data_IF_794260017684
#
_entry.id   IF_794260017684
#
_cell.length_a   1.000
_cell.length_b   1.000
_cell.length_c   1.000
_cell.angle_alpha   90.00
_cell.angle_beta   90.00
_cell.angle_gamma   90.00
#
_symmetry.space_group_name_H-M   'P 1'
#
loop_
_entity.id
_entity.type
_entity.pdbx_description
1 polymer ?
#
# COMPACT_ATOMS: atom_id res chain seq x y z
N UNK A 1 6.24 17.43 -21.67
CA UNK A 1 6.64 16.43 -20.94
C UNK A 1 5.84 15.69 -20.70
N UNK A 2 5.73 14.72 -21.64
CA UNK A 2 5.30 12.99 -21.30
C UNK A 2 5.49 12.30 -19.60
N UNK A 3 4.58 12.10 -18.78
CA UNK A 3 5.07 11.91 -17.59
C UNK A 3 4.84 10.10 -17.88
N UNK A 4 6.30 9.47 -18.05
CA UNK A 4 6.15 8.46 -18.08
C UNK A 4 5.61 7.45 -16.93
N UNK A 5 5.55 7.96 -15.99
CA UNK A 5 5.31 7.71 -14.48
C UNK A 5 3.83 7.66 -14.12
N UNK A 6 2.89 8.82 -15.22
CA UNK A 6 1.64 8.57 -14.64
C UNK A 6 0.57 7.32 -15.43
N UNK A 7 -0.53 7.37 -14.82
CA UNK A 7 -1.76 6.92 -15.06
C UNK A 7 -2.99 7.51 -16.18
N UNK A 8 -2.47 8.67 -15.29
CA UNK A 8 -3.91 9.69 -15.96
C UNK A 8 -3.14 10.45 -17.44
N UNK A 9 -3.96 10.60 -18.37
CA UNK A 9 -4.01 11.27 -19.72
C UNK A 9 -3.64 10.27 -20.45
N UNK A 10 -3.88 8.96 -20.63
CA UNK A 10 -3.11 7.69 -21.54
C UNK A 10 -2.21 7.16 -20.94
N UNK A 11 -1.33 7.36 -19.95
CA UNK A 11 -0.19 6.83 -19.83
C UNK A 11 -0.46 5.36 -19.00
N UNK A 12 0.32 4.27 -20.29
CA UNK A 12 0.30 2.91 -19.55
C UNK A 12 1.16 2.33 -19.02
N UNK A 13 2.61 2.94 -18.61
CA UNK A 13 3.68 2.39 -18.31
C UNK A 13 3.25 1.73 -17.09
N UNK A 14 2.59 2.34 -15.82
CA UNK A 14 2.69 2.03 -14.64
C UNK A 14 1.20 0.72 -14.77
N UNK A 15 0.38 0.78 -16.05
CA UNK A 15 -0.39 0.13 -16.16
C UNK A 15 0.22 -1.43 -16.44
N UNK A 16 0.89 -1.52 -17.53
CA UNK A 16 1.60 -2.90 -17.76
C UNK A 16 2.22 -3.20 -17.21
N UNK A 17 2.93 -2.36 -16.03
CA UNK A 17 3.78 -3.19 -15.08
C UNK A 17 2.93 -4.12 -14.20
N UNK A 18 1.59 -3.21 -13.98
CA UNK A 18 0.56 -3.51 -12.63
C UNK A 18 0.04 -5.37 -13.63
N UNK A 19 -0.03 -5.35 -14.53
CA UNK A 19 -0.38 -6.77 -15.18
C UNK A 19 0.62 -7.70 -15.38
N UNK A 20 1.70 -7.35 -15.72
CA UNK A 20 2.80 -7.93 -15.42
C UNK A 20 2.98 -8.58 -13.65
N UNK A 21 2.47 -7.63 -12.40
CA UNK A 21 2.14 -8.33 -11.33
C UNK A 21 1.25 -8.70 -11.08
N UNK A 22 0.05 -8.99 -11.32
CA UNK A 22 -1.41 -9.82 -11.27
C UNK A 22 -0.82 -10.69 -11.65
N UNK A 23 -0.19 -11.26 -12.82
CA UNK A 23 0.27 -12.45 -13.57
C UNK A 23 0.84 -12.88 -12.46
N UNK A 24 2.40 -12.19 -12.07
CA UNK A 24 3.00 -13.04 -11.34
C UNK A 24 2.97 -13.37 -9.67
N UNK A 25 1.42 -12.84 -9.72
CA UNK A 25 0.75 -12.93 -8.16
C UNK A 25 -0.30 -14.31 -8.67
N UNK A 26 -0.81 -14.48 -9.47
CA UNK A 26 -1.49 -15.66 -9.75
C UNK A 26 -0.56 -17.27 -10.21
N UNK A 27 0.75 -17.00 -10.63
CA UNK A 27 1.37 -17.96 -10.68
C UNK A 27 2.26 -18.39 -8.95
N UNK A 28 2.42 -17.26 -8.57
CA UNK A 28 3.15 -17.42 -6.82
C UNK A 28 2.10 -18.10 -6.27
N UNK A 29 0.66 -17.54 -6.55
CA UNK A 29 -0.37 -18.70 -5.52
C UNK A 29 -0.20 -19.85 -5.59
N UNK A 30 -0.10 -19.99 -7.05
CA UNK A 30 -0.09 -21.68 -7.45
C UNK A 30 0.90 -22.24 -7.09
N UNK A 31 1.71 -21.87 -7.62
CA UNK A 31 3.50 -22.34 -7.42
C UNK A 31 3.61 -22.85 -5.94
N UNK A 32 2.92 -21.77 -4.87
CA UNK A 32 3.00 -22.36 -3.80
C UNK A 32 2.21 -22.64 -2.81
N UNK A 33 0.79 -23.15 -3.32
CA UNK A 33 -0.31 -23.01 -3.21
C UNK A 33 -0.88 -23.13 -1.83
N UNK A 34 -0.71 -21.16 -2.04
CA UNK A 34 -1.25 -20.46 -0.18
C UNK A 34 -2.73 -19.85 -1.02
N UNK A 35 -2.85 -20.18 0.48
CA UNK A 35 -4.62 -18.94 0.12
C UNK A 35 -4.03 -17.88 0.80
N UNK A 36 -5.30 -16.59 0.48
CA UNK A 36 -4.98 -15.64 0.62
C UNK A 36 -4.38 -14.93 1.64
N UNK A 37 -4.82 -15.46 2.82
CA UNK A 37 -4.57 -15.72 4.36
C UNK A 37 -3.09 -16.08 4.64
N UNK A 38 -2.71 -17.35 3.62
CA UNK A 38 -1.30 -17.21 4.27
C UNK A 38 -0.44 -16.52 3.15
N UNK A 39 -0.79 -15.56 2.23
CA UNK A 39 -0.05 -14.68 1.26
C UNK A 39 0.19 -13.70 2.00
N UNK A 40 -1.20 -13.05 2.72
CA UNK A 40 -0.73 -12.07 3.52
C UNK A 40 0.06 -12.01 5.22
N UNK A 41 0.28 -13.48 5.47
CA UNK A 41 0.90 -13.51 6.56
C UNK A 41 2.40 -13.27 5.92
N UNK A 42 3.12 -14.04 5.05
CA UNK A 42 4.33 -13.73 4.15
C UNK A 42 4.41 -12.89 4.06
N UNK A 43 3.48 -11.56 3.32
CA UNK A 43 3.36 -10.26 3.79
C UNK A 43 3.95 -9.64 4.83
N UNK A 44 3.71 -10.01 5.70
CA UNK A 44 4.01 -9.48 7.21
C UNK A 44 5.23 -9.80 7.39
N UNK A 45 5.30 -11.20 7.33
CA UNK A 45 6.87 -12.09 7.86
C UNK A 45 7.92 -11.15 7.49
N UNK A 46 7.48 -11.48 5.98
CA UNK A 46 9.22 -10.34 5.52
C UNK A 46 9.04 -8.84 5.48
N UNK A 47 8.16 -8.08 5.73
CA UNK A 47 7.79 -7.04 6.13
C UNK A 47 8.40 -6.64 8.11
N UNK A 48 8.04 -7.68 8.72
CA UNK A 48 8.74 -7.71 10.46
C UNK A 48 10.53 -7.74 10.23
N UNK A 49 10.57 -8.74 9.24
CA UNK A 49 12.15 -9.04 9.16
C UNK A 49 12.87 -8.09 8.57
N UNK A 50 12.49 -7.37 7.85
CA UNK A 50 13.05 -6.28 7.00
C UNK A 50 13.36 -5.28 7.60
N UNK A 51 12.04 -4.69 8.34
CA UNK A 51 12.12 -3.87 9.93
C UNK A 51 13.05 -3.47 10.53
N UNK A 52 13.28 -5.08 11.24
CA UNK A 52 14.43 -5.87 12.00
C UNK A 52 15.51 -5.21 11.56
N UNK A 53 15.55 -5.68 10.62
CA UNK A 53 17.23 -5.46 9.88
C UNK A 53 17.44 -3.75 10.02
N UNK A 54 16.17 -3.12 10.00
CA UNK A 54 16.91 -1.44 10.02
C UNK A 54 17.03 -1.43 11.36
N UNK A 55 17.03 -1.84 12.07
CA UNK A 55 16.95 -1.73 13.70
C UNK A 55 15.42 -0.97 14.24
N UNK A 56 14.62 -1.05 13.23
CA UNK A 56 13.16 -0.58 13.80
C UNK A 56 13.00 -1.40 14.78
N UNK A 57 12.83 -0.78 15.76
CA UNK A 57 12.23 -1.44 17.25
C UNK A 57 10.33 -1.52 17.25
N UNK A 58 10.65 -3.30 16.94
CA UNK A 58 8.82 -3.60 16.37
C UNK A 58 8.49 -3.92 18.25
N UNK A 59 7.73 -3.32 19.14
CA UNK A 59 7.62 -3.76 20.54
C UNK A 59 6.86 -5.15 20.49
N UNK A 60 7.68 -6.09 20.75
CA UNK A 60 7.60 -7.84 21.04
C UNK A 60 6.00 -7.99 20.96
N UNK A 61 4.85 -7.52 21.73
CA UNK A 61 3.56 -7.46 22.09
C UNK A 61 2.58 -7.12 21.13
N UNK A 62 3.01 -5.90 19.98
CA UNK A 62 2.17 -5.84 18.38
C UNK A 62 3.25 -4.96 17.75
N UNK A 63 3.51 -6.03 16.82
CA UNK A 63 4.21 -5.76 16.18
C UNK A 63 3.61 -4.81 14.22
N UNK A 64 2.12 -5.20 14.70
CA UNK A 64 1.18 -4.75 13.42
C UNK A 64 0.10 -4.52 13.88
N UNK A 65 -0.81 -3.49 13.35
CA UNK A 65 -1.89 -3.59 13.31
C UNK A 65 -3.14 -4.28 11.69
N UNK A 66 -4.11 -5.22 12.41
CA UNK A 66 -4.89 -5.46 10.99
C UNK A 66 -6.01 -4.44 11.88
N UNK A 67 -5.88 -2.94 11.30
CA UNK A 67 -6.87 -2.38 11.09
C UNK A 67 -8.35 -2.28 10.67
N UNK A 68 -9.62 -3.01 11.62
CA UNK A 68 -10.84 -2.91 10.88
C UNK A 68 -11.47 -1.36 9.93
N UNK A 69 -12.09 -1.42 8.81
CA UNK A 69 -12.34 -0.84 8.60
C UNK A 69 -13.66 -0.61 8.41
N UNK A 70 -13.84 0.33 9.17
CA UNK A 70 -15.66 0.90 9.81
C UNK A 70 -15.81 2.29 8.84
N UNK A 71 -16.63 2.45 7.41
CA UNK A 71 -16.72 3.43 6.89
C UNK A 71 -17.84 3.88 7.38
N UNK A 72 -17.41 5.31 7.87
CA UNK A 72 -18.51 6.42 8.75
C UNK A 72 -19.81 6.75 7.29
N UNK A 73 -20.26 8.05 7.59
CA UNK A 73 -20.92 8.53 6.84
C UNK A 73 -20.35 9.28 5.77
N UNK A 74 -21.04 9.55 4.37
CA UNK A 74 -19.69 10.12 3.53
C UNK A 74 -18.98 9.35 2.63
N UNK A 75 -18.80 7.60 3.35
CA UNK A 75 -17.37 6.87 2.42
C UNK A 75 -16.30 7.11 3.10
N UNK A 76 -16.01 8.24 4.23
CA UNK A 76 -14.91 8.17 4.71
C UNK A 76 -14.04 7.16 5.87
N UNK A 77 -12.54 6.87 5.50
CA UNK A 77 -11.95 5.84 6.54
C UNK A 77 -11.90 6.91 7.87
N UNK A 78 -12.84 5.97 9.12
CA UNK A 78 -12.35 6.61 10.30
C UNK A 78 -11.12 6.05 10.78
N UNK A 79 -9.92 6.23 10.43
CA UNK A 79 -8.64 5.69 11.35
C UNK A 79 -8.34 6.89 12.44
N UNK A 80 -8.54 6.93 13.55
CA UNK A 80 -7.75 7.70 14.48
C UNK A 80 -6.06 7.06 14.56
N UNK A 81 -5.81 7.67 13.60
CA UNK A 81 -3.80 8.30 14.00
C UNK A 81 -3.57 8.68 15.25
N UNK A 82 -4.17 9.57 15.83
CA UNK A 82 -3.34 9.99 17.09
C UNK A 82 -4.05 8.80 18.38
N UNK A 83 -4.76 8.01 17.94
CA UNK A 83 -4.75 6.83 18.72
C UNK A 83 -3.42 5.79 19.06
N UNK A 84 -3.50 5.45 17.90
CA UNK A 84 -2.19 4.82 17.06
C UNK A 84 -1.12 5.68 17.34
N UNK A 85 -0.51 6.60 17.53
CA UNK A 85 0.42 7.43 17.73
C UNK A 85 0.64 7.26 19.33
N UNK A 86 -0.09 7.34 19.80
CA UNK A 86 -0.27 7.25 21.76
C UNK A 86 -0.21 5.97 21.49
N UNK A 87 -0.66 5.07 21.29
CA UNK A 87 -0.53 3.21 21.85
C UNK A 87 0.67 3.36 21.37
N UNK A 88 1.42 3.34 19.98
CA UNK A 88 2.78 2.94 19.41
C UNK A 88 3.96 3.49 19.86
N UNK A 89 3.39 4.92 20.70
CA UNK A 89 4.16 5.88 21.80
C UNK A 89 5.62 6.30 19.79
N UNK A 90 4.56 7.32 18.74
CA UNK A 90 5.37 7.52 17.37
C UNK A 90 5.54 8.62 17.70
N UNK A 91 7.12 9.46 17.11
CA UNK A 91 6.98 10.61 17.05
C UNK A 91 6.23 11.64 16.30
N UNK A 92 5.84 11.12 15.18
CA UNK A 92 4.56 11.41 14.22
C UNK A 92 3.67 10.59 14.17
N UNK A 93 2.79 11.26 14.34
CA UNK A 93 1.33 10.45 13.72
C UNK A 93 1.58 9.74 12.65
N UNK A 94 2.50 10.29 11.41
CA UNK A 94 2.53 9.80 10.41
C UNK A 94 3.70 8.73 9.82
N UNK A 95 3.80 8.48 10.92
CA UNK A 95 5.44 7.44 11.25
C UNK A 95 4.87 6.14 11.38
N UNK A 96 3.79 5.69 10.10
CA UNK A 96 3.40 4.49 9.85
C UNK A 96 3.60 3.81 8.43
N UNK A 97 3.93 2.56 8.37
CA UNK A 97 3.67 2.18 6.90
C UNK A 97 2.39 1.43 6.70
N UNK A 98 1.58 1.23 5.59
CA UNK A 98 0.53 0.90 5.74
C UNK A 98 -0.06 -0.02 4.56
N UNK A 99 -0.54 -0.77 4.06
CA UNK A 99 -0.50 -2.08 2.94
C UNK A 99 -1.62 -1.94 2.90
N UNK A 100 -2.13 -2.22 1.19
CA UNK A 100 -4.01 -2.45 1.22
C UNK A 100 -3.88 -3.70 0.10
N UNK A 101 -4.89 -4.55 0.66
CA UNK A 101 -4.90 -6.18 -0.31
C UNK A 101 -6.16 -5.80 -1.42
N UNK A 102 -6.07 -6.55 -2.41
CA UNK A 102 -7.44 -6.52 -3.26
C UNK A 102 -8.47 -7.78 -2.27
N UNK A 103 -9.49 -7.50 -2.71
CA UNK A 103 -10.75 -9.21 -2.34
C UNK A 103 -10.21 -10.09 -2.96
N UNK A 104 -9.32 -10.01 -3.97
CA UNK A 104 -8.64 -11.85 -4.86
C UNK A 104 -7.60 -11.66 -3.66
N UNK A 105 -6.73 -11.23 -2.79
CA UNK A 105 -5.86 -11.72 -1.99
C UNK A 105 -4.49 -10.82 -2.52
N UNK A 106 -4.64 -9.65 -3.24
CA UNK A 106 -3.21 -9.43 -3.93
C UNK A 106 -2.86 -8.23 -2.91
N UNK A 107 -1.79 -8.25 -2.81
CA UNK A 107 -0.72 -7.09 -2.19
C UNK A 107 -1.22 -5.59 -3.44
N UNK A 108 -2.17 -5.33 -3.33
CA UNK A 108 -2.26 -3.79 -3.89
C UNK A 108 -1.26 -2.99 -4.01
N UNK A 109 -0.89 -2.37 -2.58
CA UNK A 109 0.52 -1.20 -2.23
C UNK A 109 0.57 -1.23 -0.90
N UNK A 110 2.14 -0.63 -1.03
CA UNK A 110 2.85 -0.67 0.24
C UNK A 110 3.09 1.40 0.23
N UNK A 111 2.43 1.58 1.12
CA UNK A 111 2.79 3.41 1.34
C UNK A 111 2.64 3.60 2.73
N UNK A 112 3.39 5.03 3.25
CA UNK A 112 4.00 5.58 4.32
C UNK A 112 2.53 6.39 4.59
N UNK A 113 2.16 7.26 5.91
CA UNK A 113 1.97 8.57 6.35
C UNK A 113 0.70 7.75 6.16
N UNK A 114 -0.38 8.72 7.10
CA UNK A 114 -1.69 8.84 7.60
C UNK A 114 -2.96 9.36 6.42
N UNK A 115 -2.49 8.98 5.32
CA UNK A 115 -3.97 9.15 4.56
C UNK A 115 -4.00 7.97 3.33
N UNK A 116 -4.11 6.97 4.08
CA UNK A 116 -4.47 5.80 4.03
C UNK A 116 -6.88 5.79 3.10
N UNK A 117 -6.94 5.97 2.22
CA UNK A 117 -8.15 5.63 1.57
C UNK A 117 -8.29 4.49 0.53
N UNK A 118 -9.83 4.22 -0.36
CA UNK A 118 -9.74 3.15 -0.74
C UNK A 118 -10.26 3.97 -2.02
N UNK A 119 -10.00 4.94 -2.49
CA UNK A 119 -10.61 5.56 -3.87
C UNK A 119 -10.24 4.75 -5.04
N UNK A 120 -11.21 4.73 -5.75
CA UNK A 120 -11.14 3.96 -6.63
C UNK A 120 -12.03 4.66 -7.95
N UNK A 121 -11.74 4.62 -9.31
CA UNK A 121 -12.72 5.19 -10.29
C UNK A 121 -13.73 4.38 -10.18
N UNK A 122 -15.05 4.46 -11.26
CA UNK A 122 -16.26 3.34 -11.85
C UNK A 122 -16.14 2.93 -13.12
N UNK A 123 -15.20 3.99 -13.44
CA UNK A 123 -15.23 3.75 -14.98
C UNK A 123 -13.91 4.67 -15.46
N UNK A 124 -13.50 4.10 -16.52
CA UNK A 124 -12.32 4.63 -17.34
C UNK A 124 -12.83 6.21 -17.80
N UNK A 125 -13.58 6.83 -18.02
CA UNK A 125 -13.79 8.05 -17.91
C UNK A 125 -13.90 9.18 -17.07
N UNK A 126 -13.55 8.66 -15.78
CA UNK A 126 -13.17 9.39 -14.63
C UNK A 126 -11.82 9.48 -14.13
N UNK A 127 -10.95 8.21 -14.91
CA UNK A 127 -9.38 8.41 -14.49
C UNK A 127 -8.65 9.37 -14.39
N UNK A 128 -9.20 10.84 -15.42
CA UNK A 128 -8.90 12.04 -15.55
C UNK A 128 -9.79 12.96 -14.92
N UNK A 129 -11.08 12.59 -14.40
CA UNK A 129 -11.44 13.97 -13.53
C UNK A 129 -10.50 14.32 -12.45
N UNK A 130 -10.33 15.96 -12.79
CA UNK A 130 -9.85 16.69 -11.09
C UNK A 130 -11.14 16.90 -10.62
N UNK A 131 -10.62 17.16 -9.70
CA UNK A 131 -11.27 18.17 -8.23
C UNK A 131 -11.28 19.61 -8.11
N UNK A 132 -12.24 20.54 -7.64
CA UNK A 132 -12.20 21.89 -8.01
C UNK A 132 -10.95 22.74 -7.98
N UNK A 133 -9.74 22.16 -7.00
CA UNK A 133 -8.83 22.81 -6.72
C UNK A 133 -7.36 22.24 -8.16
N UNK A 134 -7.85 20.91 -8.93
CA UNK A 134 -7.01 21.04 -10.16
C UNK A 134 -6.16 19.98 -10.03
N UNK A 135 -6.83 18.97 -8.84
CA UNK A 135 -5.83 18.08 -8.51
C UNK A 135 -6.34 16.31 -8.54
N UNK A 136 -6.12 15.80 -9.41
CA UNK A 136 -6.92 14.59 -9.40
C UNK A 136 -7.56 14.04 -8.68
N UNK A 137 -8.47 13.49 -9.06
CA UNK A 137 -10.02 12.95 -7.58
C UNK A 137 -9.22 11.21 -7.44
N UNK A 138 -8.79 11.13 -8.37
CA UNK A 138 -8.63 9.64 -8.18
C UNK A 138 -6.88 9.54 -8.32
N UNK A 139 -6.39 8.38 -7.16
CA UNK A 139 -5.10 7.97 -7.26
C UNK A 139 -4.32 7.12 -8.24
N UNK A 140 -3.35 6.65 -8.26
CA UNK A 140 -3.10 5.68 -9.06
C UNK A 140 -2.96 4.53 -8.74
N UNK A 141 -3.27 4.37 -7.71
CA UNK A 141 -3.31 3.04 -7.62
C UNK A 141 -4.98 2.71 -7.18
N UNK A 142 -5.94 3.54 -7.19
CA UNK A 142 -7.25 2.96 -7.38
C UNK A 142 -7.54 2.80 -8.82
N UNK A 143 -6.75 4.02 -10.04
CA UNK A 143 -6.72 3.26 -11.19
C UNK A 143 -6.43 2.10 -11.41
N UNK A 144 -4.81 1.71 -10.87
CA UNK A 144 -4.52 0.40 -11.54
C UNK A 144 -5.53 -0.69 -11.15
N UNK A 145 -5.99 -0.67 -9.79
CA UNK A 145 -7.21 -1.79 -9.47
C UNK A 145 -8.48 -1.88 -10.45
N UNK A 146 -8.98 -0.65 -10.69
CA UNK A 146 -10.12 -0.59 -11.56
C UNK A 146 -9.85 -1.44 -12.87
N UNK A 147 -8.19 -1.02 -13.54
CA UNK A 147 -7.85 -1.67 -14.84
C UNK A 147 -7.10 -2.97 -14.76
N UNK A 148 -7.31 -3.26 -13.71
CA UNK A 148 -6.85 -5.08 -13.78
C UNK A 148 -8.21 -5.56 -13.67
N UNK A 149 -9.34 -4.81 -13.41
CA UNK A 149 -10.33 -5.72 -12.86
C UNK A 149 -11.01 -6.31 -11.62
N UNK A 150 -9.79 -5.07 -10.96
CA UNK A 150 -9.88 -6.32 -9.07
C UNK A 150 -10.71 -4.71 -8.11
N UNK A 151 -11.27 -5.46 -6.82
CA UNK A 151 -11.32 -4.10 -6.20
C UNK A 151 -10.45 -4.37 -4.85
N UNK A 152 -10.83 -3.52 -3.84
CA UNK A 152 -10.06 -3.58 -2.72
C UNK A 152 -10.79 -4.34 -1.77
N UNK A 153 -10.10 -4.92 -0.78
CA UNK A 153 -10.69 -5.61 0.24
C UNK A 153 -10.55 -4.36 1.02
N UNK A 154 -11.89 -3.74 1.66
CA UNK A 154 -12.17 -2.71 2.57
C UNK A 154 -12.56 -3.13 3.76
N UNK A 155 -12.52 -4.41 4.63
CA UNK A 155 -12.79 -5.02 5.59
C UNK A 155 -11.52 -4.32 6.44
N UNK A 156 -10.65 -4.48 6.27
CA UNK A 156 -8.89 -3.93 7.17
C UNK A 156 -8.35 -3.23 5.82
N UNK A 157 -7.07 -2.57 7.07
CA UNK A 157 -6.06 -2.27 6.37
C UNK A 157 -4.67 -2.74 7.07
N UNK A 158 -3.50 -2.90 6.92
CA UNK A 158 -2.62 -3.65 7.30
C UNK A 158 -2.00 -2.79 7.62
N UNK A 159 -1.49 -2.18 8.85
CA UNK A 159 -0.63 -0.83 9.51
C UNK A 159 0.83 -1.36 10.45
N UNK A 160 2.01 -0.78 10.53
CA UNK A 160 3.07 -1.09 10.57
C UNK A 160 3.35 0.08 10.85
N UNK A 161 3.26 0.06 12.51
CA UNK A 161 3.85 1.67 13.46
C UNK A 161 5.25 1.88 13.41
N UNK A 162 6.29 2.68 13.01
CA UNK A 162 7.41 3.07 13.18
C UNK A 162 7.96 3.62 13.85
N UNK A 163 7.68 3.24 15.04
CA UNK A 163 8.68 3.85 16.66
C UNK A 163 9.67 4.93 16.36
N UNK A 164 10.81 4.54 15.58
CA UNK A 164 12.46 4.85 15.65
C UNK A 164 12.56 5.04 14.43
N UNK A 165 12.52 5.73 13.28
CA UNK A 165 13.03 6.14 11.86
C UNK A 165 14.43 6.30 12.04
N UNK A 166 15.83 5.01 11.30
CA UNK A 166 16.88 5.31 11.66
C UNK A 166 17.27 6.82 11.47
N UNK A 167 18.30 7.18 12.36
CA UNK A 167 19.34 8.29 11.63
C UNK A 167 19.41 8.08 10.40
N UNK A 168 19.25 9.41 9.60
CA UNK A 168 19.88 9.46 7.64
C UNK A 168 18.55 8.62 6.97
N UNK A 169 17.81 8.24 8.02
CA UNK A 169 16.07 7.70 6.68
C UNK A 169 15.23 8.48 6.74
N UNK A 170 14.44 8.28 5.52
CA UNK A 170 13.36 9.22 5.89
C UNK A 170 11.95 7.55 5.73
N UNK A 171 10.71 8.18 6.10
CA UNK A 171 9.64 7.43 5.89
C UNK A 171 9.29 7.04 5.35
N UNK A 172 9.54 7.36 3.68
CA UNK A 172 9.82 7.29 2.55
C UNK A 172 10.54 6.49 2.27
N UNK A 173 11.62 6.75 3.00
CA UNK A 173 13.01 5.42 2.52
C UNK A 173 13.07 4.03 3.14
N UNK A 174 12.24 3.76 4.27
CA UNK A 174 11.09 3.12 4.85
C UNK A 174 10.35 1.91 4.08
N UNK A 175 9.89 3.01 3.41
CA UNK A 175 8.43 2.11 2.55
C UNK A 175 9.43 1.70 1.32
N UNK A 176 10.02 2.90 0.59
CA UNK A 176 10.73 2.13 -0.42
C UNK A 176 11.46 0.87 -0.14
N UNK A 177 12.59 0.46 1.34
CA UNK A 177 13.08 -0.62 1.87
C UNK A 177 11.78 -1.81 2.01
N UNK A 178 10.87 -1.72 2.26
CA UNK A 178 9.85 -2.85 2.50
C UNK A 178 9.70 -3.04 1.11
N UNK A 179 8.82 -2.39 0.32
CA UNK A 179 8.55 -2.69 -1.21
C UNK A 179 9.76 -3.25 -1.87
N UNK A 180 10.59 -2.81 -1.64
CA UNK A 180 12.32 -3.58 -2.72
C UNK A 180 12.38 -4.94 -2.25
N UNK A 181 12.22 -4.50 -0.56
CA UNK A 181 12.64 -5.99 -0.13
C UNK A 181 11.17 -6.98 -0.33
N UNK A 182 10.07 -7.06 -0.61
CA UNK A 182 9.39 -7.72 -0.71
C UNK A 182 9.00 -7.97 -2.86
N UNK A 183 9.70 -7.41 -2.81
CA UNK A 183 9.69 -7.83 -4.39
C UNK A 183 11.26 -8.54 -4.74
N UNK A 184 11.84 -8.28 -4.39
CA UNK A 184 13.37 -9.49 -3.64
C UNK A 184 13.39 -10.43 -3.25
N UNK A 185 12.05 -10.65 -2.29
CA UNK A 185 11.32 -12.34 -2.31
C UNK A 185 10.28 -12.51 -2.73
N UNK A 186 10.10 -12.10 -4.53
CA UNK A 186 9.20 -12.82 -5.08
C UNK A 186 8.04 -12.59 -4.63
N UNK A 187 7.77 -11.40 -4.19
CA UNK A 187 6.26 -11.08 -4.16
C UNK A 187 5.67 -9.91 -4.71
N UNK A 188 4.64 -9.91 -5.46
CA UNK A 188 4.26 -9.08 -6.51
C UNK A 188 3.48 -8.26 -5.76
N UNK A 189 3.52 -7.21 -6.24
CA UNK A 189 2.85 -5.76 -5.40
C UNK A 189 2.16 -4.93 -6.79
N UNK A 190 0.94 -4.91 -7.05
CA UNK A 190 -0.25 -4.53 -7.94
C UNK A 190 0.55 -2.74 -8.70
N UNK A 191 0.57 -1.74 -7.19
CA UNK A 191 1.35 -0.80 -7.75
C UNK A 191 2.34 -0.96 -7.33
N UNK A 192 3.02 -1.47 -8.27
CA UNK A 192 4.49 -1.90 -8.09
C UNK A 192 5.45 -0.87 -7.56
N UNK A 193 5.27 0.37 -8.67
CA UNK A 193 6.69 1.80 -8.56
C UNK A 193 5.78 2.72 -7.03
N UNK A 194 4.24 2.46 -6.30
CA UNK A 194 3.84 3.32 -5.02
C UNK A 194 5.62 3.44 -4.25
N UNK A 195 5.90 2.31 -3.98
CA UNK A 195 7.28 2.44 -3.33
C UNK A 195 8.29 3.31 -3.66
N UNK A 196 8.35 2.89 -4.92
CA UNK A 196 9.77 3.43 -5.58
C UNK A 196 9.95 5.25 -5.94
N UNK A 197 8.40 5.88 -5.60
CA UNK A 197 8.51 7.43 -6.68
C UNK A 197 7.69 7.70 -5.42
N UNK A 198 6.85 6.99 -4.45
CA UNK A 198 5.74 7.92 -3.90
C UNK A 198 7.11 8.42 -2.25
N UNK A 199 7.58 9.21 -3.08
CA UNK A 199 7.43 10.58 -1.86
C UNK A 199 7.85 11.58 -2.40
N UNK A 200 6.26 12.15 -1.58
CA UNK A 200 6.02 13.80 -1.56
C UNK A 200 6.48 14.88 -0.24
#
# INVERSE_FOLDING_TARGET
MVSWITVHNGGTYRINAAKEQQQKMKEYLKDHNLTKDKFKQRVIEYTIEILGSLGIDLDTANKYLIFPINKCEQNRINIDYKNIQKEFDLADVRDIVWMKFTSSGSLGVVASSNDVNFQKPSTIKEYDETQQNGRWKYNTSGIIIDCLGETWDESFVLIFPIKSIPKGMTRHGVEKRIGNYLIDKGIPILDYYSHRIGGK
#
